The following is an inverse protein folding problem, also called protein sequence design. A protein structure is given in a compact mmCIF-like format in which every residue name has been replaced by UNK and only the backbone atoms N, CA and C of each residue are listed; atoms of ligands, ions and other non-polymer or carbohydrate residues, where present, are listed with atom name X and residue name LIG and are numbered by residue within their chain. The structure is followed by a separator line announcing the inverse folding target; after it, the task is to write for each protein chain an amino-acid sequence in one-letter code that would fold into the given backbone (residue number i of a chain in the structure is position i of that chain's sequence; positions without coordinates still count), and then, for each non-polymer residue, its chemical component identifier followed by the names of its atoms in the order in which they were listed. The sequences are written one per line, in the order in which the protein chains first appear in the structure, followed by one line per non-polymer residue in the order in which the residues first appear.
data_IF_513541487401
#
_entry.id   IF_513541487401
#
_cell.length_a   1.000
_cell.length_b   1.000
_cell.length_c   1.000
_cell.angle_alpha   90.00
_cell.angle_beta   90.00
_cell.angle_gamma   90.00
#
_symmetry.space_group_name_H-M   'P 1'
#
loop_
_entity.id
_entity.type
_entity.pdbx_description
1 polymer ?
#
# COMPACT_ATOMS: atom_id res chain seq x y z
N UNK A 1 16.24 -14.77 -9.43
CA UNK A 1 15.34 -14.63 -8.39
C UNK A 1 15.46 -13.54 -7.82
N UNK A 2 14.63 -13.00 -7.43
CA UNK A 2 13.96 -12.10 -6.80
C UNK A 2 13.73 -12.16 -5.50
N UNK A 3 13.74 -11.69 -4.22
CA UNK A 3 13.33 -11.78 -3.44
C UNK A 3 12.96 -10.04 -2.34
N UNK A 4 11.65 -10.43 -1.67
CA UNK A 4 10.64 -10.03 -1.24
C UNK A 4 11.43 -9.93 0.37
N UNK A 5 11.87 -8.50 0.89
CA UNK A 5 12.07 -8.43 2.40
C UNK A 5 12.16 -6.97 2.77
N UNK A 6 11.53 -7.07 4.32
CA UNK A 6 11.86 -5.52 4.74
C UNK A 6 12.88 -4.83 4.36
N UNK A 7 12.67 -3.43 4.04
CA UNK A 7 13.62 -2.51 3.95
C UNK A 7 14.06 -2.13 5.28
N UNK A 8 15.59 -1.71 5.18
CA UNK A 8 16.40 -1.04 6.38
C UNK A 8 16.70 0.39 5.88
N UNK A 9 16.76 0.90 6.86
CA UNK A 9 17.41 2.47 6.88
C UNK A 9 18.90 2.29 5.64
N UNK A 10 19.37 1.41 5.77
CA UNK A 10 20.04 1.39 4.47
C UNK A 10 19.87 1.13 2.98
N UNK A 11 18.59 0.83 2.83
CA UNK A 11 17.83 1.05 1.65
C UNK A 11 17.40 2.29 1.03
N UNK A 12 17.25 3.00 1.73
CA UNK A 12 16.40 4.34 1.57
C UNK A 12 17.34 5.11 0.69
N UNK A 13 18.23 5.18 -0.15
CA UNK A 13 18.64 5.62 -0.92
C UNK A 13 18.60 4.68 -1.98
N UNK A 14 18.57 3.75 -2.11
CA UNK A 14 18.14 2.73 -3.52
C UNK A 14 16.88 2.81 -3.71
N UNK A 15 15.98 3.34 -2.41
CA UNK A 15 14.48 3.28 -2.65
C UNK A 15 14.25 4.37 -3.32
N UNK A 16 14.80 5.62 -2.96
CA UNK A 16 14.45 6.58 -3.58
C UNK A 16 15.19 6.84 -5.02
N UNK A 17 16.15 6.10 -5.38
CA UNK A 17 16.48 6.19 -6.53
C UNK A 17 15.77 5.63 -7.84
N UNK A 18 15.39 4.21 -7.31
CA UNK A 18 14.06 3.47 -7.91
C UNK A 18 12.67 4.68 -8.15
N UNK A 19 12.65 4.98 -6.92
CA UNK A 19 11.43 5.99 -7.31
C UNK A 19 11.96 7.44 -8.45
N UNK A 20 12.62 7.47 -8.54
CA UNK A 20 13.71 8.80 -9.52
C UNK A 20 13.72 8.24 -11.05
N UNK A 21 13.73 7.08 -11.43
CA UNK A 21 13.73 6.13 -12.38
C UNK A 21 12.17 5.95 -12.37
N UNK A 22 11.19 5.29 -11.78
CA UNK A 22 10.22 5.25 -12.29
C UNK A 22 9.08 5.85 -11.89
N UNK A 23 8.94 6.72 -11.64
CA UNK A 23 7.88 7.78 -10.86
C UNK A 23 7.77 9.27 -11.19
N UNK A 24 6.90 10.03 -11.99
CA UNK A 24 7.18 11.21 -11.40
C UNK A 24 7.25 12.13 -9.92
N UNK A 25 6.20 11.31 -9.47
CA UNK A 25 5.95 11.52 -7.65
C UNK A 25 7.17 11.53 -7.11
N UNK A 26 8.67 11.80 -6.81
CA UNK A 26 9.42 12.14 -6.17
C UNK A 26 9.02 12.76 -4.89
N UNK A 27 10.32 12.09 -4.11
CA UNK A 27 10.02 12.53 -2.13
C UNK A 27 11.18 12.73 -1.88
N UNK A 28 11.79 13.55 -1.22
CA UNK A 28 12.68 14.02 -0.14
C UNK A 28 13.03 13.06 0.70
N UNK A 29 14.16 12.86 0.63
CA UNK A 29 14.78 11.65 1.82
C UNK A 29 14.30 11.58 3.53
N UNK A 30 13.69 12.80 3.78
CA UNK A 30 13.13 12.87 4.66
C UNK A 30 11.95 12.41 4.77
N UNK A 31 11.14 12.06 3.71
CA UNK A 31 10.08 11.53 3.76
C UNK A 31 9.96 9.90 4.19
N UNK A 32 11.00 9.41 2.95
CA UNK A 32 11.47 8.27 3.31
C UNK A 32 11.54 7.66 5.09
N UNK A 33 12.69 8.76 5.68
CA UNK A 33 13.27 8.66 6.84
C UNK A 33 11.58 8.77 7.60
N UNK A 34 10.80 9.35 7.56
CA UNK A 34 9.59 9.61 8.63
C UNK A 34 8.59 8.18 8.31
N UNK A 35 8.95 7.52 7.30
CA UNK A 35 7.96 6.44 7.70
C UNK A 35 8.56 5.21 7.83
N UNK A 36 10.23 5.23 7.66
CA UNK A 36 10.71 3.76 7.94
C UNK A 36 10.61 3.92 9.96
N UNK A 37 10.83 5.52 10.15
CA UNK A 37 10.60 5.91 11.49
C UNK A 37 9.10 5.59 12.19
N UNK A 38 8.41 5.42 11.72
CA UNK A 38 7.43 5.26 12.25
C UNK A 38 6.36 4.20 12.10
N UNK A 39 6.73 3.62 10.46
CA UNK A 39 5.61 2.15 10.42
C UNK A 39 6.75 1.47 9.72
N UNK A 40 7.93 0.56 10.47
CA UNK A 40 9.22 -0.22 9.85
C UNK A 40 8.28 -1.57 8.85
N UNK A 41 7.18 -1.55 9.77
CA UNK A 41 6.96 -2.92 9.23
C UNK A 41 5.85 -2.93 7.78
N UNK A 42 6.16 -1.66 7.42
CA UNK A 42 4.89 -1.08 6.25
C UNK A 42 6.18 -1.42 5.00
N UNK A 43 7.29 -1.23 4.87
CA UNK A 43 8.09 -0.85 4.23
C UNK A 43 9.20 -2.23 3.31
N UNK A 44 8.69 -2.29 2.22
CA UNK A 44 9.14 -3.87 1.53
C UNK A 44 10.05 -3.13 0.37
N UNK A 45 11.29 -3.75 0.23
CA UNK A 45 11.63 -3.86 -1.07
C UNK A 45 12.14 -5.12 -1.79
N UNK A 46 12.06 -5.30 -3.15
CA UNK A 46 12.62 -6.30 -3.95
C UNK A 46 14.26 -6.46 -3.96
N UNK A 47 14.94 -7.65 -3.85
CA UNK A 47 16.42 -7.33 -4.15
C UNK A 47 16.31 -8.44 -4.95
N UNK A 48 17.56 -7.95 -6.25
CA UNK A 48 17.64 -9.37 -7.41
C UNK A 48 18.48 -9.94 -6.57
N UNK A 49 19.38 -10.71 -7.37
CA UNK A 49 20.30 -11.78 -7.25
C UNK A 49 21.60 -11.07 -6.88
N UNK A 50 21.48 -10.39 -7.88
CA UNK A 50 23.06 -9.43 -7.67
C UNK A 50 22.65 -8.61 -6.14
N UNK A 51 22.31 -8.21 -5.80
CA UNK A 51 21.68 -7.05 -4.51
C UNK A 51 21.17 -5.80 -4.61
N UNK A 52 21.12 -5.79 -6.05
CA UNK A 52 20.36 -4.26 -6.38
C UNK A 52 18.72 -4.21 -6.03
N UNK A 53 18.27 -3.16 -5.30
CA UNK A 53 16.86 -3.27 -5.32
C UNK A 53 16.73 -3.00 -6.52
N UNK A 54 15.45 -3.38 -7.21
CA UNK A 54 14.20 -2.83 -8.46
C UNK A 54 13.40 -3.09 -8.07
N UNK A 55 12.92 -2.76 -7.18
CA UNK A 55 10.95 -2.21 -6.32
C UNK A 55 11.28 -2.06 -5.39
N UNK A 56 10.22 -1.53 -4.55
CA UNK A 56 9.65 -0.90 -3.41
C UNK A 56 8.38 -0.58 -3.27
N UNK A 57 7.91 -0.89 -1.89
CA UNK A 57 6.58 -0.43 -1.62
C UNK A 57 6.50 0.45 -0.60
N UNK A 58 6.39 2.08 -0.29
CA UNK A 58 6.54 2.93 0.71
C UNK A 58 5.01 3.14 1.23
N UNK A 59 4.28 2.63 2.27
CA UNK A 59 3.47 2.38 3.08
C UNK A 59 3.34 2.88 4.51
N UNK A 60 2.26 3.56 5.05
CA UNK A 60 1.61 4.20 6.15
C UNK A 60 0.76 3.75 7.01
N UNK A 61 0.20 3.83 8.21
CA UNK A 61 -1.00 3.99 8.54
C UNK A 61 -2.01 5.19 9.26
N UNK A 62 -2.90 5.65 8.48
CA UNK A 62 -3.83 6.86 9.04
C UNK A 62 -4.63 6.90 10.19
N UNK A 63 -4.56 7.38 11.20
CA UNK A 63 -5.03 7.11 12.36
C UNK A 63 -6.27 8.02 12.42
N UNK A 64 -6.14 9.22 11.82
CA UNK A 64 -7.17 10.47 11.92
C UNK A 64 -8.06 10.48 11.90
N UNK A 65 -8.86 9.25 11.34
CA UNK A 65 -10.20 8.95 11.34
C UNK A 65 -10.85 7.59 12.13
N UNK A 66 -12.17 7.22 12.65
CA UNK A 66 -12.72 6.65 13.34
C UNK A 66 -12.24 5.32 12.64
N UNK A 67 -11.75 5.23 11.33
CA UNK A 67 -11.35 3.72 10.94
C UNK A 67 -9.86 3.54 10.64
N UNK A 68 -9.27 2.42 11.22
CA UNK A 68 -8.05 2.81 11.19
C UNK A 68 -7.78 2.06 9.81
N UNK A 69 -6.71 2.33 9.27
CA UNK A 69 -6.43 1.80 7.49
C UNK A 69 -5.26 2.39 7.19
N UNK A 70 -4.65 1.24 6.02
CA UNK A 70 -3.43 1.90 5.66
C UNK A 70 -3.11 2.60 4.30
N UNK A 71 -2.20 3.23 4.05
CA UNK A 71 -2.00 4.20 2.71
C UNK A 71 -0.87 3.61 2.36
N UNK A 72 -0.88 2.93 0.80
CA UNK A 72 0.31 3.08 0.03
C UNK A 72 0.45 4.77 -0.56
N UNK A 73 1.33 4.54 -0.42
CA UNK A 73 2.21 6.19 -0.20
C UNK A 73 2.77 6.17 -1.70
N UNK A 74 3.64 5.07 -1.90
CA UNK A 74 4.36 4.71 -3.52
C UNK A 74 4.80 3.42 -3.78
N UNK A 75 4.36 2.68 -4.90
CA UNK A 75 4.86 1.52 -5.44
C UNK A 75 5.98 1.93 -6.89
N UNK A 76 6.75 1.14 -6.64
CA UNK A 76 7.52 1.11 -7.92
C UNK A 76 8.41 -0.24 -7.86
N UNK A 77 8.54 -0.38 -9.19
CA UNK A 77 9.25 -1.79 -9.76
C UNK A 77 9.82 -1.08 -11.43
N UNK A 78 11.35 -1.47 -11.30
CA UNK A 78 12.20 -0.93 -12.17
C UNK A 78 11.19 -1.47 -13.67
N UNK A 79 11.78 -0.96 -14.70
CA UNK A 79 11.13 -1.37 -15.94
C UNK A 79 11.84 -2.95 -16.30
N UNK A 80 13.36 -2.97 -16.24
CA UNK A 80 13.57 -4.56 -16.70
C UNK A 80 12.94 -5.50 -15.63
N UNK A 81 12.32 -5.18 -14.61
CA UNK A 81 12.01 -6.44 -13.65
C UNK A 81 10.70 -6.44 -13.85
N UNK A 82 9.62 -5.70 -14.32
CA UNK A 82 8.41 -5.95 -14.52
C UNK A 82 7.93 -7.00 -15.19
N UNK A 83 6.52 -7.23 -15.03
CA UNK A 83 5.33 -8.59 -15.76
C UNK A 83 6.19 -10.11 -14.62
N UNK A 84 7.26 -9.58 -13.55
CA UNK A 84 7.39 -10.52 -13.01
C UNK A 84 6.61 -10.84 -11.47
N UNK A 85 5.07 -10.20 -11.37
CA UNK A 85 4.58 -10.05 -10.36
C UNK A 85 5.05 -9.71 -8.90
N UNK A 86 6.23 -8.72 -8.93
CA UNK A 86 6.89 -7.80 -7.66
C UNK A 86 6.30 -6.99 -7.38
N UNK A 87 5.20 -6.36 -8.12
CA UNK A 87 4.28 -5.50 -7.83
C UNK A 87 3.18 -5.79 -6.71
N UNK A 88 2.82 -7.19 -7.20
CA UNK A 88 1.87 -7.65 -6.61
C UNK A 88 2.20 -8.10 -5.06
N UNK A 89 3.94 -8.76 -5.31
CA UNK A 89 4.28 -9.48 -4.15
C UNK A 89 4.75 -8.68 -2.88
N UNK A 90 5.11 -7.13 -3.40
CA UNK A 90 5.24 -5.74 -2.62
C UNK A 90 4.22 -5.65 -2.13
N UNK A 91 3.01 -5.53 -2.69
CA UNK A 91 2.06 -5.13 -1.91
C UNK A 91 0.95 -5.70 -0.84
N UNK A 92 1.24 -7.37 -1.34
CA UNK A 92 0.73 -8.23 -0.76
C UNK A 92 1.58 -8.65 0.59
N UNK A 93 2.50 -7.97 0.82
CA UNK A 93 3.66 -7.84 2.19
C UNK A 93 3.31 -6.44 2.56
N UNK A 94 2.99 -5.61 2.01
CA UNK A 94 2.78 -4.34 2.44
C UNK A 94 0.73 -4.91 3.74
N UNK A 95 0.45 -4.74 3.01
CA UNK A 95 -1.17 -5.33 3.10
C UNK A 95 -1.39 -6.67 4.64
N UNK A 96 -0.39 -7.19 4.34
CA UNK A 96 -0.65 -8.29 4.93
C UNK A 96 -0.03 -7.92 6.58
N UNK A 97 1.18 -6.97 6.31
CA UNK A 97 1.87 -6.29 7.56
C UNK A 97 0.58 -4.96 8.34
N UNK A 98 -0.14 -4.56 7.65
CA UNK A 98 -1.54 -3.82 7.76
C UNK A 98 -2.44 -4.33 8.56
N UNK A 99 -2.42 -5.53 7.73
CA UNK A 99 -3.34 -6.63 8.75
C UNK A 99 -3.24 -6.89 10.06
N UNK A 100 -1.73 -7.97 10.17
CA UNK A 100 -1.40 -8.08 11.31
C UNK A 100 -0.83 -7.59 12.41
N UNK A 101 -0.11 -6.77 11.88
CA UNK A 101 -0.26 -5.71 12.96
C UNK A 101 -0.50 -4.74 13.42
N UNK A 102 -1.26 -3.84 12.43
CA UNK A 102 -2.08 -2.98 12.73
C UNK A 102 -3.53 -3.18 12.64
N UNK A 103 -3.81 -3.72 12.74
CA UNK A 103 -4.85 -4.31 12.43
C UNK A 103 -6.27 -3.50 11.26
N UNK A 104 -5.70 -2.64 10.48
CA UNK A 104 -6.23 -2.16 9.20
C UNK A 104 -7.69 -2.39 8.83
N UNK A 105 -8.35 -1.80 8.65
CA UNK A 105 -9.66 -2.19 8.27
C UNK A 105 -9.69 -1.99 6.51
N UNK A 106 -9.01 -1.66 6.18
CA UNK A 106 -8.82 -1.41 4.76
C UNK A 106 -7.98 -0.65 4.68
N UNK A 107 -7.20 -0.59 2.81
CA UNK A 107 -6.03 0.14 2.54
C UNK A 107 -6.58 0.96 1.44
N UNK A 108 -5.72 2.26 1.12
CA UNK A 108 -6.13 2.94 0.26
C UNK A 108 -5.08 3.51 -0.26
N UNK A 109 -4.93 3.75 -1.81
CA UNK A 109 -3.85 4.25 -2.93
C UNK A 109 -4.38 5.46 -3.68
N UNK A 110 -3.70 6.32 -3.98
CA UNK A 110 -3.77 7.42 -5.04
C UNK A 110 -3.28 6.87 -6.51
N UNK A 111 -3.73 6.83 -7.58
CA UNK A 111 -3.30 6.73 -8.36
C UNK A 111 -3.69 8.01 -10.03
N UNK A 112 -3.00 8.12 -11.05
CA UNK A 112 -3.23 9.24 -11.96
C UNK A 112 -4.00 8.65 -12.63
N UNK A 113 -5.33 9.25 -12.82
CA UNK A 113 -5.98 8.69 -13.73
C UNK A 113 -5.93 8.39 -15.05
N UNK A 114 -4.54 9.23 -15.73
CA UNK A 114 -3.72 8.78 -17.16
C UNK A 114 -2.78 7.43 -16.99
N UNK A 115 -2.30 6.98 -15.54
CA UNK A 115 -1.60 5.51 -15.52
C UNK A 115 -2.63 4.46 -15.87
N UNK A 116 -3.02 3.68 -16.66
CA UNK A 116 -3.53 2.91 -16.81
C UNK A 116 -3.54 1.54 -16.68
N UNK A 117 -2.05 1.64 -16.91
CA UNK A 117 -1.27 0.46 -16.46
C UNK A 117 -1.78 0.09 -15.25
N UNK A 118 -1.02 0.67 -13.83
CA UNK A 118 -1.46 0.70 -12.46
C UNK A 118 -2.58 0.66 -11.79
N UNK A 119 -3.96 1.15 -13.13
CA UNK A 119 -5.01 1.29 -12.94
C UNK A 119 -5.55 -0.40 -13.35
N UNK A 120 -5.02 -0.70 -13.60
CA UNK A 120 -5.57 -2.19 -14.33
C UNK A 120 -4.96 -2.95 -13.30
N UNK A 121 -3.52 -2.80 -12.92
CA UNK A 121 -3.16 -3.47 -12.02
C UNK A 121 -3.69 -3.56 -10.77
N UNK A 122 -4.02 -2.53 -10.15
CA UNK A 122 -4.64 -2.25 -8.62
C UNK A 122 -6.53 -3.07 -8.75
N UNK A 123 -6.97 -2.60 -9.84
CA UNK A 123 -8.45 -3.06 -10.24
C UNK A 123 -8.54 -4.60 -10.62
N UNK A 124 -7.81 -5.40 -11.17
CA UNK A 124 -7.73 -6.53 -12.06
C UNK A 124 -6.90 -7.68 -11.27
N UNK A 125 -5.69 -6.96 -10.81
CA UNK A 125 -5.33 -8.18 -10.21
C UNK A 125 -5.18 -7.89 -8.55
N UNK A 126 -5.53 -7.04 -8.04
CA UNK A 126 -5.45 -6.60 -6.69
C UNK A 126 -6.93 -6.45 -6.09
N UNK A 127 -7.86 -6.28 -6.54
CA UNK A 127 -9.38 -5.94 -6.19
C UNK A 127 -9.31 -4.95 -5.91
N UNK A 128 -8.94 -3.86 -5.99
CA UNK A 128 -9.19 -2.23 -5.76
C UNK A 128 -10.47 -1.82 -6.29
N UNK A 129 -11.19 -0.92 -5.77
CA UNK A 129 -12.19 -0.26 -5.80
C UNK A 129 -11.97 1.39 -6.06
N UNK A 130 -12.69 2.05 -7.15
CA UNK A 130 -12.84 3.48 -7.05
C UNK A 130 -13.61 3.52 -5.84
N UNK A 131 -13.29 4.45 -5.16
CA UNK A 131 -13.98 5.32 -3.93
C UNK A 131 -14.06 6.13 -4.28
N UNK A 132 -12.98 7.27 -4.86
CA UNK A 132 -13.50 8.42 -4.85
C UNK A 132 -12.61 9.08 -6.31
N UNK A 133 -12.95 10.35 -6.34
CA UNK A 133 -12.05 10.88 -8.21
C UNK A 133 -11.45 12.56 -7.01
N UNK A 134 -10.11 12.98 -6.54
CA UNK A 134 -9.88 13.94 -6.55
C UNK A 134 -9.52 14.55 -7.32
N UNK A 135 -9.78 15.89 -7.76
CA UNK A 135 -9.63 16.75 -8.98
C UNK A 135 -8.27 17.47 -8.55
N UNK A 136 -7.27 17.30 -9.91
CA UNK A 136 -6.26 18.38 -9.99
C UNK A 136 -5.55 18.14 -8.40
N UNK A 137 -5.21 17.09 -8.18
CA UNK A 137 -4.79 15.92 -7.22
C UNK A 137 -2.99 16.28 -6.78
N UNK A 138 -2.61 16.14 -8.29
CA UNK A 138 -1.00 16.22 -8.73
C UNK A 138 -0.99 17.68 -9.00
N UNK A 139 0.59 18.03 -8.80
CA UNK A 139 0.90 18.93 -8.95
C UNK A 139 0.85 19.82 -10.31
N UNK A 140 0.82 18.53 -11.01
CA UNK A 140 0.64 19.42 -12.72
C UNK A 140 -1.02 19.08 -13.33
N UNK A 141 -1.71 19.21 -11.86
CA UNK A 141 -2.89 19.45 -12.12
C UNK A 141 -3.94 18.21 -12.52
N UNK A 142 -3.10 16.77 -12.47
CA UNK A 142 -3.72 15.75 -13.09
C UNK A 142 -4.90 15.12 -11.97
N UNK A 143 -5.84 14.72 -12.28
CA UNK A 143 -6.90 13.93 -11.56
C UNK A 143 -6.45 13.09 -10.95
N UNK A 144 -6.40 12.11 -9.63
CA UNK A 144 -6.63 11.17 -8.99
C UNK A 144 -7.75 10.41 -8.76
N UNK A 145 -7.44 8.96 -9.16
CA UNK A 145 -8.26 8.22 -8.45
C UNK A 145 -8.05 7.53 -6.83
N UNK A 146 -9.18 7.40 -5.92
CA UNK A 146 -8.87 7.14 -4.17
C UNK A 146 -9.04 5.68 -4.30
N UNK A 147 -8.16 5.02 -4.61
CA UNK A 147 -8.96 3.98 -4.83
C UNK A 147 -8.64 2.17 -3.31
N UNK A 148 -9.57 1.85 -3.31
CA UNK A 148 -9.53 1.04 -1.28
C UNK A 148 -9.52 -0.13 -1.90
N UNK A 149 -8.89 -0.90 -0.71
CA UNK A 149 -9.42 -2.63 -0.74
C UNK A 149 -10.12 -2.82 0.78
N UNK A 150 -11.15 -3.55 0.83
CA UNK A 150 -11.06 -4.24 2.02
C UNK A 150 -10.43 -5.06 2.62
N UNK A 151 -9.53 -4.89 3.68
CA UNK A 151 -8.80 -5.83 4.50
C UNK A 151 -9.67 -6.90 5.48
N UNK A 152 -10.64 -6.24 6.12
CA UNK A 152 -11.68 -6.62 6.85
C UNK A 152 -12.84 -7.30 6.82
N UNK A 153 -14.09 -7.74 7.03
CA UNK A 153 -15.51 -7.81 7.24
C UNK A 153 -15.60 -7.11 8.24
N UNK A 154 -16.61 -6.04 7.88
CA UNK A 154 -16.88 -5.48 9.25
C UNK A 154 -17.93 -5.63 10.32
N UNK A 155 -18.94 -5.38 9.17
CA UNK A 155 -20.53 -5.27 9.75
C UNK A 155 -21.15 -6.95 10.00
N UNK A 156 -20.88 -7.98 9.41
CA UNK A 156 -22.17 -8.85 9.50
C UNK A 156 -21.14 -9.86 11.24
N UNK A 157 -20.01 -9.78 11.73
CA UNK A 157 -19.38 -10.12 12.73
C UNK A 157 -19.70 -9.45 14.22
N UNK A 158 -20.38 -8.67 14.03
CA UNK A 158 -20.68 -7.09 15.17
C UNK A 158 -22.53 -7.86 15.33
N UNK A 159 -23.26 -7.87 14.54
CA UNK A 159 -24.74 -8.23 14.65
C UNK A 159 -25.30 -9.83 15.08
N UNK A 160 -23.92 -10.27 14.64
CA UNK A 160 -24.50 -11.80 15.14
C UNK A 160 -23.63 -11.75 16.69
N UNK A 161 -23.28 -11.18 16.82
CA UNK A 161 -22.69 -10.87 18.34
C UNK A 161 -23.92 -10.52 19.40
N UNK A 162 -24.02 -9.61 18.90
CA UNK A 162 -25.16 -8.74 19.71
C UNK A 162 -26.75 -9.95 19.67
N UNK A 163 -26.63 -10.79 18.88
CA UNK A 163 -28.07 -11.42 18.51
C UNK A 163 -27.87 -12.90 19.74
N UNK A 164 -26.64 -12.87 19.73
CA UNK A 164 -26.13 -14.12 20.96
C UNK A 164 -26.05 -13.62 22.41
N UNK A 165 -25.64 -12.64 22.66
CA UNK A 165 -25.98 -12.00 23.76
C UNK A 165 -26.95 -12.14 24.81
N UNK A 166 -28.06 -11.88 23.49
CA UNK A 166 -29.71 -11.60 23.75
C UNK A 166 -30.39 -13.06 24.68
N UNK A 167 -29.60 -13.90 23.50
CA UNK A 167 -29.96 -15.34 23.52
C UNK A 167 -29.91 -16.37 25.00
N UNK A 168 -28.78 -15.83 25.58
CA UNK A 168 -28.14 -16.21 26.96
C UNK A 168 -28.52 -15.68 28.03
N UNK A 169 -29.39 -14.65 28.02
CA UNK A 169 -29.95 -14.36 29.00
C UNK A 169 -31.02 -14.37 29.88
N UNK A 170 -31.62 -15.56 28.73
CA UNK A 170 -33.08 -16.34 29.11
C UNK A 170 -33.32 -17.29 29.92
N UNK A 171 -31.76 -17.95 30.14
CA UNK A 171 -31.66 -19.14 31.38
C UNK A 171 -31.54 -18.14 32.88
#
# INVERSE_FOLDING_TARGET
MVCIRKATIDDLLAMQTCNLFCLPENYQMKYYFYHILSWPQLLYVAEDYGGKIVGYVLAKMEEETTECHGHITSLAVLRTHRKLGLATKLMAAAQNAMEQVFDAEYVSLHVRKSNRAAFNLYTETLGYQIHDMEAKYYADGEDAYDMRKQLKEKTQHQHQNHHHHHGGGCC
#
